data_IF_353952305602
#
_entry.id   IF_353952305602
#
_cell.length_a   1.000
_cell.length_b   1.000
_cell.length_c   1.000
_cell.angle_alpha   90.00
_cell.angle_beta   90.00
_cell.angle_gamma   90.00
#
_symmetry.space_group_name_H-M   'P 1'
#
loop_
_entity.id
_entity.type
_entity.pdbx_description
1 polymer ?
#
# COMPACT_ATOMS: atom_id res chain seq x y z
N UNK A 1 -38.60 30.68 -16.61
CA UNK A 1 -38.40 29.06 -16.35
C UNK A 1 -37.09 29.12 -16.21
N UNK A 2 -36.54 28.91 -14.32
CA UNK A 2 -35.27 29.45 -14.27
C UNK A 2 -34.88 27.73 -14.94
N UNK A 3 -33.99 27.52 -15.72
CA UNK A 3 -33.26 26.66 -16.17
C UNK A 3 -32.58 26.12 -14.74
N UNK A 4 -32.73 24.53 -13.98
CA UNK A 4 -31.89 23.80 -13.14
C UNK A 4 -30.82 23.94 -13.68
N UNK A 5 -29.05 24.16 -13.46
CA UNK A 5 -27.89 23.36 -14.09
C UNK A 5 -28.19 22.04 -13.25
N UNK A 6 -28.62 20.94 -13.83
CA UNK A 6 -28.36 20.11 -13.51
C UNK A 6 -27.24 18.83 -14.07
N UNK A 7 -26.33 18.78 -12.89
CA UNK A 7 -24.57 18.62 -13.38
C UNK A 7 -25.02 17.28 -13.76
N UNK A 8 -23.27 16.85 -13.93
CA UNK A 8 -23.10 15.51 -14.79
C UNK A 8 -23.77 14.32 -14.00
N UNK A 9 -24.80 14.00 -14.66
CA UNK A 9 -25.52 12.65 -13.94
C UNK A 9 -23.96 11.55 -14.20
N UNK A 10 -23.13 11.27 -13.05
CA UNK A 10 -22.43 10.48 -12.96
C UNK A 10 -23.33 9.51 -11.43
N UNK A 11 -23.51 8.02 -12.03
CA UNK A 11 -23.90 7.35 -10.49
C UNK A 11 -22.76 7.56 -9.25
N UNK A 12 -21.55 8.07 -9.39
CA UNK A 12 -20.88 7.77 -7.93
C UNK A 12 -20.20 9.22 -8.25
N UNK A 13 -20.83 10.78 -7.39
CA UNK A 13 -19.87 11.67 -7.57
C UNK A 13 -19.52 11.92 -6.25
N UNK A 14 -18.10 12.45 -5.56
CA UNK A 14 -17.35 13.03 -4.24
C UNK A 14 -17.02 14.84 -4.39
N UNK A 15 -17.16 15.19 -3.71
CA UNK A 15 -16.58 16.52 -3.64
C UNK A 15 -15.29 16.91 -2.81
N UNK A 16 -14.23 17.50 -3.66
CA UNK A 16 -13.43 17.78 -2.43
C UNK A 16 -12.52 19.16 -2.64
N UNK A 17 -12.75 20.40 -1.67
CA UNK A 17 -12.55 21.69 -1.49
C UNK A 17 -10.57 21.25 -1.46
N UNK A 18 -9.88 21.73 -2.52
CA UNK A 18 -8.57 22.15 -2.72
C UNK A 18 -7.98 23.75 -2.21
N UNK A 19 -7.03 23.60 -1.08
CA UNK A 19 -6.23 25.20 -0.94
C UNK A 19 -5.23 24.83 -1.43
N UNK A 20 -4.47 25.81 -1.84
CA UNK A 20 -3.35 25.87 -2.86
C UNK A 20 -2.20 26.15 -1.94
N UNK A 21 -1.43 25.39 -1.21
CA UNK A 21 -0.22 26.04 -0.29
C UNK A 21 0.90 24.67 -0.27
N UNK A 22 1.84 24.88 0.56
CA UNK A 22 2.79 24.16 0.58
C UNK A 22 3.26 23.41 2.43
N UNK A 23 3.72 22.30 2.40
CA UNK A 23 3.72 21.14 3.63
C UNK A 23 2.73 20.40 3.56
N UNK A 24 2.37 20.78 5.70
CA UNK A 24 1.66 19.59 5.38
C UNK A 24 0.15 19.60 4.94
N UNK A 25 -0.72 20.93 5.14
CA UNK A 25 -1.73 20.79 4.19
C UNK A 25 -1.95 20.38 2.68
N UNK A 26 -1.12 20.51 1.95
CA UNK A 26 -1.07 20.11 0.80
C UNK A 26 -1.04 18.56 1.18
N UNK A 27 0.12 18.07 1.69
CA UNK A 27 0.10 16.63 1.91
C UNK A 27 -1.40 16.01 2.15
N UNK A 28 -1.91 16.65 3.28
CA UNK A 28 -3.08 15.86 3.29
C UNK A 28 -4.23 15.91 2.68
N UNK A 29 -4.62 17.25 1.58
CA UNK A 29 -5.29 17.68 0.51
C UNK A 29 -5.01 16.20 -0.86
N UNK A 30 -3.89 16.60 -0.97
CA UNK A 30 -3.52 15.06 -1.67
C UNK A 30 -3.78 13.78 -1.05
N UNK A 31 -3.92 13.31 -0.01
CA UNK A 31 -3.68 12.43 0.54
C UNK A 31 -5.80 11.89 0.25
N UNK A 32 -6.45 12.71 0.68
CA UNK A 32 -7.57 12.68 0.64
C UNK A 32 -8.41 12.56 -0.76
N UNK A 33 -7.60 13.46 -1.77
CA UNK A 33 -8.10 13.39 -3.36
C UNK A 33 -7.56 11.77 -3.56
N UNK A 34 -6.72 10.81 -3.53
CA UNK A 34 -5.93 10.30 -3.96
C UNK A 34 -7.04 8.83 -2.75
N UNK A 35 -7.59 9.40 -1.81
CA UNK A 35 -8.08 7.96 -1.22
C UNK A 35 -10.01 7.89 -1.93
N UNK A 36 -10.35 9.08 -2.23
CA UNK A 36 -11.82 9.68 -2.86
C UNK A 36 -11.44 8.87 -4.58
N UNK A 37 -10.32 9.09 -5.43
CA UNK A 37 -9.89 8.76 -6.22
C UNK A 37 -10.23 7.30 -6.38
N UNK A 38 -9.34 6.26 -5.30
CA UNK A 38 -9.08 5.00 -5.26
C UNK A 38 -10.79 4.58 -4.77
N UNK A 39 -11.53 5.10 -4.40
CA UNK A 39 -13.07 4.78 -3.48
C UNK A 39 -13.69 4.56 -4.83
N UNK A 40 -13.73 5.48 -5.54
CA UNK A 40 -14.55 5.94 -6.75
C UNK A 40 -13.99 4.68 -8.07
N UNK A 41 -12.56 4.61 -7.85
CA UNK A 41 -12.12 3.89 -9.09
C UNK A 41 -12.39 2.18 -8.56
N UNK A 42 -12.75 2.04 -7.32
CA UNK A 42 -13.26 0.66 -7.34
C UNK A 42 -14.33 0.23 -6.83
N UNK A 43 -14.97 1.52 -7.12
CA UNK A 43 -17.18 1.22 -7.16
C UNK A 43 -16.82 1.51 -8.50
N UNK A 44 -16.19 1.33 -9.75
CA UNK A 44 -16.69 1.25 -10.74
C UNK A 44 -16.77 2.63 -11.88
N UNK A 45 -16.13 3.74 -11.35
CA UNK A 45 -15.61 4.67 -11.74
C UNK A 45 -16.54 5.88 -11.23
N UNK A 46 -16.17 7.10 -11.78
CA UNK A 46 -17.15 7.90 -11.51
C UNK A 46 -16.83 9.25 -11.59
N UNK A 47 -17.18 10.61 -10.80
CA UNK A 47 -16.34 12.40 -10.89
C UNK A 47 -15.82 12.60 -9.52
N UNK A 48 -14.90 12.88 -9.78
CA UNK A 48 -14.10 13.48 -8.37
C UNK A 48 -14.86 15.43 -8.66
N UNK A 49 -15.35 15.64 -8.44
CA UNK A 49 -15.71 17.46 -8.24
C UNK A 49 -14.73 18.21 -7.13
N UNK A 50 -13.66 19.27 -7.89
CA UNK A 50 -12.81 19.60 -6.59
C UNK A 50 -13.38 21.11 -7.30
N UNK A 51 -13.06 21.69 -6.03
CA UNK A 51 -13.08 23.03 -5.62
C UNK A 51 -12.16 23.87 -5.27
N UNK A 52 -11.64 24.68 -5.89
CA UNK A 52 -10.19 25.59 -5.44
C UNK A 52 -10.90 26.95 -4.46
N UNK A 53 -10.98 26.24 -3.47
CA UNK A 53 -10.97 27.79 -2.84
C UNK A 53 -10.40 29.05 -2.45
N UNK A 54 -9.06 28.87 -2.85
CA UNK A 54 -8.30 30.20 -2.56
C UNK A 54 -8.37 30.93 -4.30
N UNK A 55 -9.42 30.43 -5.30
CA UNK A 55 -8.90 30.59 -6.41
C UNK A 55 -8.75 31.85 -7.36
N UNK A 56 -9.22 33.12 -6.40
CA UNK A 56 -9.76 34.52 -7.02
C UNK A 56 -8.48 34.77 -6.67
N UNK A 57 -7.78 34.24 -5.48
CA UNK A 57 -6.47 35.10 -4.58
C UNK A 57 -5.15 34.78 -5.29
N UNK A 58 -5.19 33.58 -6.18
CA UNK A 58 -4.08 32.92 -6.94
C UNK A 58 -3.68 34.13 -8.13
N UNK A 59 -2.28 34.84 -7.69
CA UNK A 59 -1.69 35.82 -8.74
C UNK A 59 -1.23 34.40 -9.87
N UNK A 60 -1.66 35.26 -11.16
CA UNK A 60 -0.48 34.56 -12.37
C UNK A 60 0.98 35.03 -12.27
N UNK A 61 1.62 33.84 -12.85
CA UNK A 61 1.25 32.85 -13.08
C UNK A 61 1.52 31.70 -12.22
N UNK A 62 0.19 31.09 -12.28
CA UNK A 62 -0.14 30.08 -11.58
C UNK A 62 0.72 28.61 -11.43
N UNK A 63 2.17 28.76 -10.48
CA UNK A 63 2.74 28.08 -10.83
C UNK A 63 2.89 26.75 -9.58
N UNK A 64 2.10 27.55 -8.41
CA UNK A 64 1.71 26.33 -7.32
C UNK A 64 0.88 25.15 -7.91
N UNK A 65 -0.44 26.04 -8.30
CA UNK A 65 -1.03 25.12 -8.92
C UNK A 65 -0.78 24.36 -9.97
N UNK A 66 0.42 24.78 -10.85
CA UNK A 66 1.09 23.68 -11.82
C UNK A 66 1.89 22.46 -10.62
N UNK A 67 2.27 23.30 -9.76
CA UNK A 67 3.33 22.05 -9.27
C UNK A 67 2.47 21.06 -8.36
N UNK A 68 1.31 21.87 -7.59
CA UNK A 68 0.33 20.68 -7.33
C UNK A 68 -0.40 19.78 -8.40
N UNK A 69 -0.84 20.31 -9.43
CA UNK A 69 -1.35 19.24 -10.79
C UNK A 69 -0.39 17.78 -10.94
N UNK A 70 0.66 18.28 -10.90
CA UNK A 70 1.87 17.64 -11.46
C UNK A 70 2.53 16.12 -10.34
N UNK A 71 2.38 16.83 -8.80
CA UNK A 71 2.58 16.07 -8.40
C UNK A 71 1.41 15.13 -8.13
N UNK A 72 -0.18 15.54 -8.63
CA UNK A 72 -1.29 15.07 -8.01
C UNK A 72 -1.21 14.01 -9.28
N UNK A 73 -0.67 13.90 -10.22
CA UNK A 73 -0.91 12.97 -11.42
C UNK A 73 0.19 12.21 -11.62
N UNK A 74 1.54 12.81 -10.58
CA UNK A 74 2.51 11.29 -10.58
C UNK A 74 1.87 10.27 -9.18
N UNK A 75 1.32 10.63 -8.48
CA UNK A 75 0.50 9.88 -7.75
C UNK A 75 -0.74 8.90 -8.18
N UNK A 76 -1.66 9.58 -8.88
CA UNK A 76 -2.50 8.85 -9.65
C UNK A 76 -2.06 7.90 -10.37
N UNK A 77 -1.04 8.33 -10.98
CA UNK A 77 -0.30 7.20 -12.17
C UNK A 77 0.03 6.11 -11.21
N UNK A 78 1.03 6.22 -10.21
CA UNK A 78 1.19 5.20 -9.30
C UNK A 78 0.35 4.19 -8.48
N UNK A 79 -0.82 4.78 -8.24
CA UNK A 79 -2.32 4.36 -7.77
C UNK A 79 -2.75 3.47 -8.80
N UNK A 80 -2.84 3.13 -9.99
CA UNK A 80 -3.77 2.83 -11.14
C UNK A 80 -2.62 2.06 -12.17
N UNK A 81 -1.25 1.98 -11.51
CA UNK A 81 -0.12 0.94 -12.20
C UNK A 81 -1.10 -0.59 -12.10
N UNK A 82 -0.10 -1.36 -13.41
CA UNK A 82 0.42 -0.56 -14.51
C UNK A 82 -0.24 -0.17 -15.80
N UNK A 83 -1.41 0.53 -15.26
CA UNK A 83 -2.25 1.10 -16.83
C UNK A 83 -1.88 2.49 -17.06
N UNK A 84 -2.32 3.25 -17.91
CA UNK A 84 -1.74 4.37 -18.65
C UNK A 84 -2.98 5.49 -17.76
N UNK A 85 -2.44 6.83 -17.31
CA UNK A 85 -3.42 7.68 -16.93
C UNK A 85 -4.54 8.37 -17.76
N UNK A 86 -4.13 8.19 -19.20
CA UNK A 86 -5.47 8.61 -20.16
C UNK A 86 -6.61 7.72 -20.09
N UNK A 87 -5.91 6.43 -19.55
CA UNK A 87 -7.20 5.23 -19.59
C UNK A 87 -7.93 5.39 -18.86
N UNK A 88 -7.16 5.66 -17.66
CA UNK A 88 -8.30 6.33 -16.06
C UNK A 88 -9.11 7.35 -15.93
N UNK A 89 -8.20 8.45 -16.03
CA UNK A 89 -8.32 9.69 -15.09
C UNK A 89 -8.64 10.59 -16.91
N UNK A 90 -9.29 11.84 -17.05
CA UNK A 90 -9.53 12.68 -17.68
C UNK A 90 -10.02 14.28 -16.93
N UNK A 91 -8.92 14.97 -16.89
CA UNK A 91 -9.32 16.35 -15.87
C UNK A 91 -10.26 17.58 -16.94
N UNK A 92 -11.01 17.97 -16.73
CA UNK A 92 -11.34 19.19 -17.17
C UNK A 92 -11.57 20.60 -16.20
N UNK A 93 -11.46 21.36 -16.31
CA UNK A 93 -11.59 23.05 -16.00
C UNK A 93 -12.90 23.69 -16.28
N UNK A 94 -13.57 24.08 -15.62
CA UNK A 94 -15.53 24.83 -15.74
C UNK A 94 -14.31 26.38 -15.51
N UNK A 95 -14.52 26.98 -16.12
CA UNK A 95 -13.72 28.59 -16.05
C UNK A 95 -14.60 29.60 -15.21
N UNK A 96 -16.24 29.05 -15.32
CA UNK A 96 -17.13 30.04 -15.00
C UNK A 96 -17.20 29.57 -13.42
N UNK A 97 -17.41 28.26 -13.02
CA UNK A 97 -17.55 28.12 -11.78
C UNK A 97 -16.24 27.91 -10.81
N UNK A 98 -14.91 27.87 -11.59
CA UNK A 98 -14.02 27.79 -11.09
C UNK A 98 -13.91 26.06 -10.41
N UNK A 99 -14.24 25.16 -10.92
CA UNK A 99 -14.60 23.94 -10.40
C UNK A 99 -13.51 23.03 -11.41
N UNK A 100 -12.99 22.23 -11.12
CA UNK A 100 -12.08 21.08 -11.54
C UNK A 100 -12.54 19.78 -11.43
N UNK A 101 -12.90 19.40 -12.67
CA UNK A 101 -13.53 17.95 -12.45
C UNK A 101 -12.47 16.80 -12.97
N UNK A 102 -12.20 15.61 -12.02
CA UNK A 102 -11.32 14.84 -12.51
C UNK A 102 -12.64 13.34 -12.48
N UNK A 103 -12.87 13.18 -13.74
CA UNK A 103 -13.47 11.86 -14.33
C UNK A 103 -12.58 10.59 -13.99
N UNK A 104 -12.99 9.19 -13.40
CA UNK A 104 -12.26 8.16 -13.50
C UNK A 104 -13.25 7.20 -13.70
N UNK A 105 -12.45 6.41 -14.82
CA UNK A 105 -13.02 5.03 -15.62
C UNK A 105 -12.56 4.45 -14.86
N UNK A 106 -13.08 3.19 -14.29
CA UNK A 106 -12.59 1.56 -14.04
C UNK A 106 -12.21 1.32 -15.29
N UNK A 107 -11.04 -0.16 -14.85
CA UNK A 107 -10.81 -0.76 -15.97
C UNK A 107 -11.31 -1.96 -15.00
N UNK A 108 -11.36 -2.93 -16.15
CA UNK A 108 -11.84 -4.26 -15.62
C UNK A 108 -10.62 -5.49 -15.13
N UNK A 109 -10.90 -6.16 -14.18
CA UNK A 109 -9.64 -7.16 -14.00
C UNK A 109 -8.78 -5.96 -13.29
N UNK A 110 -8.86 -4.65 -12.82
CA UNK A 110 -7.62 -4.01 -12.32
C UNK A 110 -7.90 -3.34 -10.86
N UNK A 111 -7.66 -3.52 -9.76
CA UNK A 111 -8.39 -2.94 -8.57
C UNK A 111 -6.87 -2.06 -7.76
N UNK A 112 -7.85 -1.03 -7.16
CA UNK A 112 -6.56 0.30 -6.75
C UNK A 112 -6.49 -0.15 -5.60
N UNK A 113 -4.68 0.10 -4.68
CA UNK A 113 -5.04 0.43 -3.26
C UNK A 113 -3.93 1.10 -3.12
N UNK A 114 -4.30 2.24 -2.22
CA UNK A 114 -3.38 3.11 -2.00
C UNK A 114 -1.84 2.70 -1.29
N UNK A 115 -1.73 1.76 -0.13
CA UNK A 115 -0.41 1.15 0.06
C UNK A 115 -0.90 -0.44 0.06
N UNK A 116 0.03 -0.97 -0.23
CA UNK A 116 0.21 -2.58 -0.11
C UNK A 116 0.72 -3.21 1.25
N UNK A 117 1.29 -2.09 1.97
CA UNK A 117 2.03 -2.98 3.13
C UNK A 117 2.79 -4.47 2.96
N UNK A 118 2.69 -4.60 1.90
CA UNK A 118 3.89 -5.29 1.59
C UNK A 118 4.97 -5.23 1.05
N UNK A 119 6.15 -5.67 1.76
CA UNK A 119 7.36 -5.32 1.32
C UNK A 119 8.33 -6.52 0.79
N UNK A 120 9.12 -6.14 -0.04
CA UNK A 120 10.45 -7.14 -0.49
C UNK A 120 11.98 -6.40 -0.69
N UNK A 121 12.83 -7.44 -0.08
CA UNK A 121 14.26 -7.36 0.00
C UNK A 121 14.67 -7.18 -1.52
N UNK A 122 15.11 -6.19 -1.94
CA UNK A 122 16.32 -5.55 -3.14
C UNK A 122 17.51 -5.53 -2.88
N UNK A 123 18.65 -5.52 -3.15
CA UNK A 123 20.11 -5.01 -3.53
C UNK A 123 20.22 -3.96 -2.60
N UNK A 124 19.67 -3.15 -3.10
CA UNK A 124 20.28 -1.51 -2.30
C UNK A 124 18.93 -1.53 -0.98
N UNK A 125 18.25 -2.34 -0.79
CA UNK A 125 17.33 -2.36 1.00
C UNK A 125 15.98 -2.66 0.24
N UNK A 126 14.83 -2.14 1.34
CA UNK A 126 13.94 -2.63 1.56
C UNK A 126 12.82 -1.94 0.69
N UNK A 127 11.82 -2.33 -0.32
CA UNK A 127 10.65 -1.50 -1.06
C UNK A 127 9.42 -2.33 -0.68
N UNK A 128 8.30 -1.21 -1.00
CA UNK A 128 6.98 -1.94 -0.90
C UNK A 128 6.74 -2.36 -2.09
N UNK A 129 5.78 -3.67 -2.19
CA UNK A 129 6.29 -4.38 -3.34
C UNK A 129 4.72 -3.22 -4.73
N UNK A 130 5.10 -3.03 -5.58
CA UNK A 130 3.96 -2.88 -6.76
C UNK A 130 2.86 -4.03 -6.73
N UNK A 131 1.67 -3.40 -7.84
CA UNK A 131 0.37 -4.30 -8.02
C UNK A 131 0.68 -5.42 -8.62
N UNK A 132 1.91 -5.39 -9.28
CA UNK A 132 1.88 -6.77 -10.38
C UNK A 132 2.74 -7.77 -9.11
N UNK A 133 3.22 -7.11 -8.04
CA UNK A 133 4.31 -7.54 -7.52
C UNK A 133 3.59 -8.62 -6.71
N UNK A 134 2.64 -7.58 -5.60
CA UNK A 134 1.24 -8.03 -4.95
C UNK A 134 0.67 -9.00 -5.31
N UNK A 135 -0.07 -8.85 -6.76
CA UNK A 135 -0.85 -9.79 -7.22
C UNK A 135 0.27 -11.63 -7.36
N UNK A 136 1.42 -11.11 -8.06
CA UNK A 136 2.64 -12.47 -7.92
C UNK A 136 2.72 -13.23 -6.74
N UNK A 137 2.80 -12.56 -5.73
CA UNK A 137 3.08 -13.18 -4.80
C UNK A 137 1.87 -13.86 -3.99
N UNK A 138 1.28 -13.10 -3.77
CA UNK A 138 -0.79 -13.79 -3.49
C UNK A 138 -1.02 -15.34 -4.18
N UNK A 139 -0.88 -15.04 -5.49
CA UNK A 139 -1.61 -15.94 -6.83
C UNK A 139 -0.27 -16.94 -6.91
N UNK A 140 1.09 -16.98 -6.34
CA UNK A 140 1.99 -18.26 -6.22
C UNK A 140 1.19 -19.45 -5.60
N UNK A 141 0.60 -19.32 -4.44
CA UNK A 141 0.28 -20.77 -3.53
C UNK A 141 -0.92 -21.84 -4.91
N UNK A 142 -1.90 -20.64 -5.40
CA UNK A 142 -2.74 -21.04 -6.47
C UNK A 142 -2.22 -21.68 -7.48
N UNK A 143 -1.16 -21.40 -8.01
CA UNK A 143 -0.04 -22.20 -9.19
C UNK A 143 0.53 -23.03 -8.79
N UNK A 144 0.77 -23.09 -8.00
CA UNK A 144 1.75 -24.10 -7.28
C UNK A 144 0.82 -25.39 -6.96
N UNK A 145 -0.55 -25.99 -6.89
CA UNK A 145 -1.15 -26.43 -6.59
C UNK A 145 -1.03 -28.07 -6.45
N UNK A 146 0.19 -28.80 -7.07
CA UNK A 146 0.45 -29.54 -7.10
C UNK A 146 1.34 -30.71 -6.22
N UNK A 147 2.58 -29.79 -5.27
CA UNK A 147 3.48 -30.47 -4.75
C UNK A 147 4.41 -30.27 -3.77
N UNK A 148 3.85 -29.49 -2.72
CA UNK A 148 4.83 -28.71 -1.64
C UNK A 148 3.53 -29.16 -0.35
N UNK A 149 4.73 -29.73 0.79
CA UNK A 149 4.22 -30.47 2.34
C UNK A 149 4.65 -28.99 2.84
N UNK A 150 5.34 -28.28 2.77
CA UNK A 150 5.54 -26.76 3.14
C UNK A 150 5.57 -25.23 3.14
N UNK A 151 5.01 -24.40 3.36
CA UNK A 151 4.67 -22.86 3.81
C UNK A 151 6.11 -22.70 3.67
N UNK A 152 7.04 -23.10 3.90
CA UNK A 152 8.18 -22.72 4.33
C UNK A 152 9.45 -22.57 2.84
N UNK A 153 9.79 -21.90 2.25
CA UNK A 153 10.77 -22.05 0.62
C UNK A 153 12.37 -21.94 1.20
N UNK A 154 12.71 -21.38 2.16
CA UNK A 154 13.52 -21.06 2.76
C UNK A 154 13.65 -21.11 4.39
N UNK A 155 14.22 -22.74 4.97
CA UNK A 155 14.10 -22.30 6.41
C UNK A 155 14.57 -21.28 6.72
N UNK A 156 14.63 -21.46 8.34
CA UNK A 156 15.63 -20.71 9.02
C UNK A 156 17.21 -21.29 8.85
N UNK A 157 17.52 -23.36 8.86
CA UNK A 157 18.41 -23.77 9.00
C UNK A 157 19.23 -23.07 7.55
N UNK A 158 18.81 -22.74 6.36
CA UNK A 158 19.60 -22.33 5.48
C UNK A 158 19.73 -20.66 4.94
N UNK A 159 19.36 -20.27 6.34
CA UNK A 159 19.88 -18.61 6.68
C UNK A 159 21.25 -17.86 6.82
N UNK A 160 21.73 -17.09 6.54
CA UNK A 160 23.55 -16.59 6.45
C UNK A 160 23.40 -17.08 7.77
N UNK A 161 25.05 -17.72 8.21
CA UNK A 161 25.82 -17.84 9.67
C UNK A 161 25.58 -16.84 10.69
N UNK A 162 25.00 -16.75 11.95
CA UNK A 162 25.40 -15.70 12.48
C UNK A 162 26.68 -15.41 13.18
N UNK A 163 27.38 -15.04 13.16
CA UNK A 163 28.73 -14.55 14.02
C UNK A 163 28.39 -14.63 15.35
N UNK A 164 28.89 -15.58 16.36
CA UNK A 164 28.53 -15.71 17.73
C UNK A 164 29.43 -14.92 19.37
N UNK A 165 29.88 -14.63 18.83
CA UNK A 165 30.70 -13.04 19.01
C UNK A 165 31.21 -12.02 18.60
N UNK A 166 30.01 -10.82 19.49
CA UNK A 166 30.32 -9.66 19.14
C UNK A 166 31.24 -8.88 20.23
N UNK A 167 32.41 -8.23 19.65
CA UNK A 167 32.88 -7.26 20.76
C UNK A 167 32.31 -5.86 20.86
N UNK A 168 32.06 -4.94 21.87
CA UNK A 168 31.38 -3.72 21.90
C UNK A 168 32.49 -2.36 21.70
N UNK A 169 31.73 -2.32 20.35
CA UNK A 169 32.45 -0.89 19.58
C UNK A 169 33.37 -1.04 18.33
N UNK A 170 33.31 -2.47 18.62
CA UNK A 170 33.87 -3.27 16.94
C UNK A 170 32.83 -3.36 15.89
N UNK A 171 33.75 -3.21 14.91
CA UNK A 171 33.33 -3.83 13.49
C UNK A 171 32.80 -5.10 13.74
N UNK A 172 31.98 -5.76 12.79
CA UNK A 172 31.23 -6.87 12.49
C UNK A 172 31.79 -7.23 11.35
N UNK A 173 32.51 -8.61 10.81
CA UNK A 173 32.72 -9.37 9.26
C UNK A 173 32.19 -9.49 8.40
N UNK A 174 30.72 -8.69 8.67
CA UNK A 174 29.78 -8.64 7.25
C UNK A 174 29.18 -7.90 7.46
N UNK A 175 28.67 -7.50 6.32
CA UNK A 175 27.79 -6.00 5.72
C UNK A 175 25.93 -6.69 5.77
N UNK A 176 25.65 -5.08 5.72
CA UNK A 176 24.19 -5.44 4.88
C UNK A 176 23.71 -6.10 3.47
N UNK A 177 23.05 -6.98 3.65
CA UNK A 177 22.65 -7.30 2.08
C UNK A 177 21.48 -7.92 2.05
N UNK A 178 20.95 -8.44 1.11
CA UNK A 178 19.49 -8.82 0.80
C UNK A 178 18.90 -10.13 2.22
N UNK A 179 19.51 -10.61 2.92
CA UNK A 179 19.81 -11.53 3.74
C UNK A 179 19.79 -10.78 5.07
N UNK A 180 20.23 -9.58 5.48
CA UNK A 180 21.02 -9.36 6.34
C UNK A 180 20.65 -7.79 6.66
N UNK A 181 20.14 -7.46 7.96
CA UNK A 181 19.91 -6.25 8.40
C UNK A 181 20.26 -6.15 9.77
N UNK A 182 20.84 -4.32 9.56
CA UNK A 182 20.95 -3.82 11.03
C UNK A 182 20.59 -2.88 11.57
N UNK A 183 19.98 -2.78 12.66
CA UNK A 183 19.43 -2.18 13.19
C UNK A 183 20.07 -1.50 15.05
N UNK A 184 20.16 -0.25 15.18
CA UNK A 184 20.52 0.00 16.42
C UNK A 184 19.81 1.25 16.88
N UNK A 185 19.24 0.84 17.92
CA UNK A 185 18.25 1.61 19.10
C UNK A 185 18.83 2.25 20.12
N UNK A 186 18.71 3.70 20.26
CA UNK A 186 18.98 4.18 21.64
C UNK A 186 18.01 3.94 22.18
N UNK A 187 17.03 3.55 22.36
CA UNK A 187 15.59 3.63 23.27
C UNK A 187 16.47 2.39 24.56
N UNK A 188 15.58 2.83 25.73
CA UNK A 188 16.03 1.83 27.28
C UNK A 188 15.00 0.91 26.58
N UNK A 189 13.31 0.78 26.21
CA UNK A 189 12.81 -0.09 25.71
C UNK A 189 12.39 -0.50 24.42
N UNK A 190 13.41 -1.26 23.65
CA UNK A 190 12.93 -1.43 22.30
C UNK A 190 11.98 -1.74 21.94
N UNK A 191 11.44 -1.75 20.62
CA UNK A 191 10.30 -2.34 20.44
C UNK A 191 8.74 -1.86 21.19
N UNK A 192 8.96 -1.02 22.17
CA UNK A 192 7.68 -0.61 23.31
C UNK A 192 6.55 -0.39 21.91
N UNK A 193 5.88 -0.09 22.85
CA UNK A 193 4.41 0.15 22.15
C UNK A 193 4.26 1.80 21.56
N UNK A 194 5.05 2.83 22.87
CA UNK A 194 5.55 3.82 22.41
C UNK A 194 6.25 4.17 21.13
N UNK A 195 7.09 3.03 20.79
CA UNK A 195 8.17 3.27 19.62
C UNK A 195 7.99 2.87 18.61
N UNK A 196 6.49 3.17 17.95
CA UNK A 196 6.10 3.06 16.87
C UNK A 196 6.36 2.81 15.70
N UNK A 197 7.98 3.85 15.75
CA UNK A 197 8.85 3.62 13.98
C UNK A 197 9.81 2.55 14.25
N UNK A 198 10.59 1.85 15.38
CA UNK A 198 11.21 0.55 15.75
C UNK A 198 9.74 0.17 15.11
N UNK A 199 8.79 -0.17 15.64
CA UNK A 199 7.73 -1.65 15.74
C UNK A 199 7.64 -1.51 13.61
N UNK A 200 6.84 -0.32 13.42
CA UNK A 200 6.57 -0.39 11.67
C UNK A 200 8.02 -0.44 10.69
N UNK A 201 9.40 -0.54 11.27
CA UNK A 201 10.56 -0.75 10.50
C UNK A 201 10.72 -2.16 11.01
N UNK A 202 10.74 -2.83 11.69
CA UNK A 202 10.95 -4.07 12.14
C UNK A 202 10.11 -4.67 11.44
N UNK A 203 8.46 -4.99 11.25
CA UNK A 203 7.55 -5.53 10.34
C UNK A 203 8.14 -5.17 8.86
N UNK A 204 8.11 -4.29 8.80
CA UNK A 204 8.87 -3.80 7.13
C UNK A 204 10.27 -4.91 6.46
N UNK A 205 11.00 -5.01 7.70
CA UNK A 205 11.76 -6.10 7.61
C UNK A 205 11.99 -7.00 7.75
N UNK A 206 10.99 -8.38 8.46
CA UNK A 206 10.02 -8.94 8.85
C UNK A 206 9.61 -9.78 7.52
N UNK A 207 8.18 -8.94 6.95
CA UNK A 207 7.61 -8.43 5.40
C UNK A 207 8.51 -8.63 3.74
N UNK A 208 9.61 -8.17 4.38
CA UNK A 208 10.33 -8.06 3.13
C UNK A 208 11.35 -9.18 3.05
N UNK A 209 11.81 -9.94 4.16
CA UNK A 209 12.50 -11.10 4.51
C UNK A 209 11.43 -12.25 4.03
N UNK A 210 10.06 -12.66 4.65
CA UNK A 210 9.16 -13.70 4.86
C UNK A 210 9.08 -13.54 3.30
N UNK A 211 8.74 -12.37 2.62
CA UNK A 211 8.54 -12.57 1.06
C UNK A 211 9.41 -12.54 0.17
N UNK A 212 10.61 -13.03 0.37
CA UNK A 212 11.98 -13.29 -0.24
C UNK A 212 12.49 -14.44 -0.01
N UNK A 213 14.11 -14.76 0.18
CA UNK A 213 14.72 -15.82 0.98
C UNK A 213 14.94 -15.86 2.20
N UNK A 214 13.98 -15.14 3.05
CA UNK A 214 14.58 -15.20 4.43
C UNK A 214 15.66 -14.21 4.92
N UNK A 215 15.83 -13.97 5.76
CA UNK A 215 16.93 -13.23 6.21
C UNK A 215 17.01 -13.41 8.01
N UNK A 216 18.36 -12.28 8.23
CA UNK A 216 18.44 -12.24 9.55
C UNK A 216 18.37 -10.73 9.96
N UNK A 217 17.90 -10.05 11.06
CA UNK A 217 18.13 -8.76 11.50
C UNK A 217 18.78 -8.80 12.64
N UNK A 218 19.60 -7.90 12.52
CA UNK A 218 20.72 -7.98 14.29
C UNK A 218 19.82 -6.60 14.71
N UNK A 219 19.17 -6.54 15.84
CA UNK A 219 19.54 -5.58 16.98
C UNK A 219 20.41 -5.22 17.73
N UNK A 220 20.79 -3.76 17.81
CA UNK A 220 22.31 -3.52 18.57
C UNK A 220 23.21 -3.31 18.03
N UNK A 221 23.39 -3.17 16.68
CA UNK A 221 24.61 -3.19 15.63
C UNK A 221 24.20 -1.93 14.33
N UNK A 222 25.21 -1.19 14.23
CA UNK A 222 24.82 0.39 13.77
C UNK A 222 25.07 -0.36 12.21
N UNK A 223 24.55 0.78 11.56
CA UNK A 223 24.19 0.64 10.12
C UNK A 223 25.83 0.54 9.23
N UNK A 224 27.13 1.49 9.82
CA UNK A 224 28.53 0.81 9.42
C UNK A 224 28.92 -0.64 10.40
N UNK A 225 27.93 -1.39 10.97
CA UNK A 225 28.12 -2.71 10.88
C UNK A 225 29.15 -2.14 12.43
N UNK A 226 29.03 -2.01 13.27
CA UNK A 226 29.35 -1.42 14.96
C UNK A 226 28.62 -2.13 16.06
N UNK A 227 28.96 -3.04 16.21
CA UNK A 227 28.14 -3.81 17.91
C UNK A 227 28.33 -3.26 18.61
N UNK A 228 27.16 -2.74 19.63
CA UNK A 228 27.20 -1.93 20.42
C UNK A 228 26.03 -3.18 21.24
N UNK A 229 25.50 -3.48 20.95
CA UNK A 229 24.23 -4.69 21.31
C UNK A 229 23.51 -3.51 22.02
N UNK A 230 22.55 -4.19 22.39
CA UNK A 230 21.50 -3.26 23.50
C UNK A 230 21.20 -3.80 25.15
N UNK A 231 21.09 -3.01 25.95
CA UNK A 231 21.40 -2.73 27.45
C UNK A 231 20.02 -3.54 27.81
N UNK A 232 20.36 -4.50 28.30
CA UNK A 232 19.09 -5.69 29.10
C UNK A 232 18.94 -5.13 30.49
N UNK A 233 19.46 -4.44 31.30
CA UNK A 233 19.16 -3.87 32.77
C UNK A 233 17.60 -3.39 33.07
N UNK A 234 17.17 -2.84 31.77
CA UNK A 234 15.37 -2.34 31.87
C UNK A 234 14.92 -2.64 31.05
N UNK A 235 15.40 -3.94 30.20
CA UNK A 235 14.77 -4.38 29.39
C UNK A 235 14.98 -5.90 28.98
N UNK A 236 14.34 -6.56 30.19
CA UNK A 236 14.64 -7.97 30.01
C UNK A 236 14.83 -8.54 28.64
N UNK A 237 15.19 -10.29 28.52
CA UNK A 237 15.48 -10.90 27.40
C UNK A 237 13.60 -11.10 27.15
N UNK A 238 13.13 -11.51 27.78
CA UNK A 238 11.71 -11.78 28.36
C UNK A 238 10.57 -11.12 27.46
N UNK A 239 10.75 -9.56 28.19
CA UNK A 239 9.86 -8.52 27.51
C UNK A 239 10.19 -8.11 26.19
N UNK A 240 11.64 -8.56 26.01
CA UNK A 240 11.64 -8.41 24.20
C UNK A 240 11.32 -9.48 23.07
N UNK A 241 11.03 -10.54 23.83
CA UNK A 241 10.77 -11.69 23.45
C UNK A 241 9.32 -11.33 23.15
N UNK A 242 8.35 -10.97 24.19
CA UNK A 242 6.64 -10.90 24.08
C UNK A 242 6.61 -9.56 23.27
N UNK A 243 7.28 -8.43 23.07
CA UNK A 243 7.38 -7.76 22.12
C UNK A 243 7.60 -7.88 20.42
N UNK A 244 8.69 -8.96 20.06
CA UNK A 244 8.85 -9.15 18.94
C UNK A 244 7.55 -10.46 18.76
N UNK A 245 7.02 -11.59 19.55
CA UNK A 245 6.13 -12.14 19.45
C UNK A 245 4.73 -11.36 19.19
N UNK A 246 4.36 -10.20 20.25
CA UNK A 246 3.38 -9.22 19.74
C UNK A 246 3.52 -8.98 18.14
N UNK A 247 4.62 -8.24 18.04
CA UNK A 247 4.55 -7.42 16.86
C UNK A 247 4.45 -8.75 15.58
N UNK A 248 4.70 -9.70 15.54
CA UNK A 248 4.71 -10.50 14.54
C UNK A 248 2.94 -11.24 14.55
N UNK A 249 2.61 -11.11 15.37
CA UNK A 249 1.07 -12.05 15.64
C UNK A 249 0.02 -10.79 14.93
N UNK A 250 0.61 -9.29 15.44
CA UNK A 250 -0.36 -8.03 14.99
C UNK A 250 0.22 -8.22 12.97
N UNK A 251 1.14 -8.69 12.29
CA UNK A 251 1.30 -9.01 11.16
C UNK A 251 0.43 -9.63 10.14
N UNK A 252 -0.13 -9.45 9.03
CA UNK A 252 -0.83 -10.20 8.07
C UNK A 252 -0.55 -11.58 7.65
N UNK A 253 -0.48 -12.87 7.83
CA UNK A 253 0.00 -13.61 7.48
C UNK A 253 -1.01 -14.62 6.46
N UNK A 254 -0.75 -15.84 5.15
CA UNK A 254 -1.35 -16.17 4.67
C UNK A 254 -1.04 -17.68 5.29
N UNK A 255 -0.72 -17.92 6.20
CA UNK A 255 -0.34 -19.02 7.29
C UNK A 255 -0.11 -18.63 8.52
N UNK A 256 -0.57 -19.23 9.60
CA UNK A 256 -0.14 -19.09 11.32
C UNK A 256 1.38 -19.27 11.76
N UNK A 257 1.89 -17.83 11.40
CA UNK A 257 3.45 -18.09 12.08
C UNK A 257 3.78 -18.36 13.18
N UNK A 258 4.74 -19.09 13.44
CA UNK A 258 5.24 -20.14 14.63
C UNK A 258 6.65 -20.07 14.83
N UNK A 259 7.22 -19.49 16.04
CA UNK A 259 8.52 -19.70 16.57
C UNK A 259 9.45 -20.80 15.56
N UNK A 260 10.48 -21.13 15.46
CA UNK A 260 11.10 -21.70 15.05
C UNK A 260 11.15 -22.78 13.58
N UNK A 261 9.91 -21.79 12.98
CA UNK A 261 9.46 -22.75 11.69
C UNK A 261 9.47 -21.46 10.72
N UNK A 262 8.68 -20.31 10.89
CA UNK A 262 8.76 -19.27 10.31
C UNK A 262 9.39 -17.41 10.87
N UNK A 263 9.69 -17.92 11.99
CA UNK A 263 11.22 -16.70 12.70
C UNK A 263 11.51 -17.33 13.91
N UNK A 264 12.30 -16.72 14.31
CA UNK A 264 13.41 -17.29 15.62
C UNK A 264 14.02 -15.81 15.86
N UNK A 265 14.26 -16.39 17.07
CA UNK A 265 15.17 -15.24 18.35
C UNK A 265 15.53 -15.76 19.29
N UNK A 266 17.26 -15.11 18.92
CA UNK A 266 17.79 -15.37 20.22
C UNK A 266 19.30 -13.91 20.53
N UNK A 267 19.55 -14.31 21.60
CA UNK A 267 20.81 -13.09 22.44
C UNK A 267 21.97 -13.84 22.19
N UNK A 268 22.66 -12.70 21.59
CA UNK A 268 23.97 -13.20 22.12
C UNK A 268 25.27 -11.87 23.06
N UNK A 269 25.73 -12.61 23.72
CA UNK A 269 26.27 -11.65 24.68
C UNK A 269 27.28 -10.83 23.68
N UNK A 270 27.61 -9.26 24.35
CA UNK A 270 28.43 -8.55 23.95
C UNK A 270 29.61 -8.83 24.68
N UNK A 271 30.95 -9.23 24.32
CA UNK A 271 32.38 -8.95 25.00
C UNK A 271 32.60 -7.77 25.02
N UNK A 272 33.23 -7.46 26.85
CA UNK A 272 33.69 -6.17 26.52
C UNK A 272 32.92 -5.19 27.70
N UNK A 273 31.50 -5.47 27.22
CA UNK A 273 30.20 -5.24 27.85
C UNK A 273 28.78 -5.75 28.33
N UNK A 274 29.02 -5.67 30.26
CA UNK A 274 28.33 -6.68 30.53
C UNK A 274 27.08 -5.98 30.65
N UNK A 275 25.75 -6.97 30.56
CA UNK A 275 24.36 -6.42 30.13
C UNK A 275 23.87 -6.63 29.21
N UNK A 276 25.29 -6.25 27.67
CA UNK A 276 24.75 -6.11 26.51
C UNK A 276 24.67 -7.56 25.70
N UNK A 277 23.68 -7.37 24.88
CA UNK A 277 23.31 -8.77 23.88
C UNK A 277 22.68 -7.98 22.19
N UNK A 278 23.82 -8.94 21.43
CA UNK A 278 23.28 -8.57 20.32
C UNK A 278 21.78 -9.46 19.93
N UNK A 279 21.02 -8.84 19.55
CA UNK A 279 19.35 -9.77 19.36
C UNK A 279 19.47 -10.08 18.12
N UNK A 280 19.41 -11.24 18.01
CA UNK A 280 19.08 -12.10 16.33
C UNK A 280 17.64 -12.24 16.04
N UNK A 281 17.30 -12.00 14.90
CA UNK A 281 15.81 -12.37 14.33
C UNK A 281 15.81 -12.96 13.15
N UNK A 282 15.95 -14.21 13.09
CA UNK A 282 15.53 -15.12 11.95
C UNK A 282 14.27 -14.74 11.23
N UNK A 283 13.97 -14.95 9.88
CA UNK A 283 13.40 -14.93 9.24
C UNK A 283 12.91 -15.95 8.20
N UNK A 284 11.93 -17.01 8.37
CA UNK A 284 12.68 -18.31 6.67
C UNK A 284 11.63 -17.19 5.47
N UNK A 285 12.10 -17.85 4.76
CA UNK A 285 11.96 -17.30 3.03
C UNK A 285 10.53 -18.39 2.82
N UNK A 286 9.34 -17.70 2.32
CA UNK A 286 8.15 -18.17 2.29
C UNK A 286 6.81 -17.27 1.22
N UNK A 287 7.80 -16.95 -0.27
CA UNK A 287 7.59 -16.15 -1.22
C UNK A 287 6.52 -17.18 -1.69
N UNK A 288 5.96 -18.01 -1.77
CA UNK A 288 5.00 -19.31 -2.56
C UNK A 288 4.02 -19.52 -1.06
N UNK A 289 3.89 -18.89 -0.04
CA UNK A 289 2.99 -18.84 1.09
C UNK A 289 1.75 -17.97 0.88
N UNK A 290 1.69 -17.33 -0.36
CA UNK A 290 0.54 -16.18 -0.66
C UNK A 290 1.05 -14.59 0.58
N UNK A 291 2.16 -14.62 0.86
CA UNK A 291 2.48 -13.19 0.97
C UNK A 291 2.43 -12.92 2.69
N UNK A 292 3.33 -12.14 3.22
CA UNK A 292 3.48 -11.56 4.76
C UNK A 292 3.45 -9.99 4.94
N UNK A 293 2.01 -9.68 4.64
CA UNK A 293 2.26 -8.22 5.26
C UNK A 293 2.56 -7.41 6.50
N UNK A 294 3.07 -6.02 6.41
CA UNK A 294 3.20 -5.93 7.58
C UNK A 294 2.15 -5.07 8.72
N UNK A 295 1.19 -4.75 7.69
CA UNK A 295 -0.05 -4.09 8.39
C UNK A 295 -1.41 -4.68 7.02
N UNK A 296 -2.41 -4.15 7.27
CA UNK A 296 -3.50 -4.32 6.38
C UNK A 296 -3.12 -3.40 5.28
N UNK A 297 -3.22 -3.67 3.99
CA UNK A 297 -3.50 -2.96 3.19
C UNK A 297 -4.41 -1.75 3.18
N UNK A 298 -4.26 -0.23 2.21
CA UNK A 298 -5.03 0.40 2.49
C UNK A 298 -5.55 0.44 1.07
N UNK A 299 -6.76 -0.30 1.11
CA UNK A 299 -7.46 -0.37 -0.25
C UNK A 299 -8.93 0.55 0.30
N UNK A 300 -9.78 1.81 -0.16
CA UNK A 300 -10.93 1.98 -0.25
C UNK A 300 -11.79 1.76 -0.96
N UNK A 301 -13.38 1.41 -0.98
CA UNK A 301 -14.19 1.83 -1.70
C UNK A 301 -15.41 2.56 -1.18
N UNK A 302 -16.11 3.30 -2.25
CA UNK A 302 -17.37 3.86 -2.24
C UNK A 302 -18.65 3.07 -2.15
N UNK A 303 -19.18 3.13 -1.00
CA UNK A 303 -20.25 2.63 -0.55
C UNK A 303 -21.75 3.40 -0.13
N UNK A 304 -22.60 2.62 -0.47
CA UNK A 304 -23.83 3.27 -0.64
C UNK A 304 -23.97 4.01 1.07
N UNK A 305 -24.95 4.97 1.86
CA UNK A 305 -24.84 4.77 2.62
C UNK A 305 -26.29 4.25 3.41
N UNK A 306 -26.28 3.61 4.37
CA UNK A 306 -27.30 3.01 4.80
C UNK A 306 -28.75 3.88 5.41
N UNK A 307 -28.32 5.56 5.23
CA UNK A 307 -29.89 6.00 5.52
C UNK A 307 -29.73 6.82 4.31
N UNK A 308 -29.46 6.24 2.62
CA UNK A 308 -29.56 6.94 1.57
C UNK A 308 -29.14 8.51 1.50
N UNK A 309 -28.16 8.72 2.33
CA UNK A 309 -27.07 9.85 1.55
C UNK A 309 -25.91 9.44 0.60
N UNK A 310 -25.24 10.29 0.45
CA UNK A 310 -23.96 10.48 0.17
C UNK A 310 -23.26 9.43 0.00
N UNK A 311 -22.54 8.77 -1.02
CA UNK A 311 -21.87 7.27 -0.52
C UNK A 311 -20.77 7.57 0.39
N UNK A 312 -20.49 6.87 1.29
CA UNK A 312 -19.25 7.09 2.21
C UNK A 312 -18.33 6.16 1.39
N UNK A 313 -16.73 6.85 2.09
CA UNK A 313 -15.74 5.68 1.38
C UNK A 313 -15.40 4.94 2.29
N UNK A 314 -15.35 3.16 2.06
CA UNK A 314 -15.11 2.73 3.21
C UNK A 314 -13.66 2.35 3.25
N UNK A 315 -12.96 1.81 4.68
CA UNK A 315 -11.47 1.27 4.07
C UNK A 315 -12.04 -0.24 3.95
N UNK A 316 -11.42 -1.26 3.44
CA UNK A 316 -11.71 -2.52 3.36
C UNK A 316 -10.91 -3.17 4.15
N UNK A 317 -11.25 -4.54 5.19
CA UNK A 317 -10.26 -5.55 5.52
C UNK A 317 -9.63 -6.10 5.10
N UNK A 318 -8.89 -7.10 4.94
CA UNK A 318 -7.44 -7.96 4.48
C UNK A 318 -8.15 -9.00 3.44
N UNK A 319 -9.04 -9.60 4.34
CA UNK A 319 -9.85 -10.53 2.99
C UNK A 319 -10.96 -10.03 2.38
N UNK A 320 -11.57 -9.40 2.58
CA UNK A 320 -12.02 -8.57 1.52
C UNK A 320 -11.25 -8.25 -0.20
N UNK A 321 -9.89 -7.16 0.94
CA UNK A 321 -9.20 -6.67 -0.19
C UNK A 321 -8.67 -7.92 -0.95
N UNK A 322 -8.19 -9.10 -0.25
CA UNK A 322 -7.18 -9.97 -1.06
C UNK A 322 -8.31 -10.82 -1.50
N UNK A 323 -8.95 -10.99 -2.05
CA UNK A 323 -10.65 -11.59 -3.04
C UNK A 323 -10.34 -10.66 -3.75
N UNK A 324 -10.56 -9.41 -4.02
CA UNK A 324 -10.98 -8.53 -4.66
C UNK A 324 -9.82 -8.46 -5.71
N UNK A 325 -8.37 -8.83 -4.89
CA UNK A 325 -7.14 -8.33 -5.91
C UNK A 325 -6.76 -9.84 -6.61
N UNK A 326 -7.58 -11.30 -6.03
CA UNK A 326 -7.10 -12.45 -6.36
C UNK A 326 -8.49 -12.76 -7.57
N UNK A 327 -9.44 -12.32 -7.04
CA UNK A 327 -10.76 -13.45 -7.42
C UNK A 327 -11.13 -12.61 -8.78
N UNK A 328 -10.19 -11.80 -9.26
CA UNK A 328 -10.47 -11.24 -11.16
C UNK A 328 -9.52 -11.88 -11.88
N UNK A 329 -8.44 -12.68 -11.00
CA UNK A 329 -7.43 -13.45 -12.20
C UNK A 329 -7.92 -14.95 -12.58
N UNK A 330 -9.19 -15.39 -12.23
CA UNK A 330 -9.73 -16.59 -12.38
C UNK A 330 -10.36 -16.78 -13.29
N UNK A 331 -10.85 -15.19 -14.02
CA UNK A 331 -11.66 -15.68 -15.49
C UNK A 331 -10.69 -15.52 -16.54
N UNK A 332 -10.13 -16.78 -16.49
CA UNK A 332 -10.34 -17.36 -17.74
C UNK A 332 -10.35 -19.12 -17.85
N UNK A 333 -11.61 -19.33 -18.11
CA UNK A 333 -12.07 -20.39 -18.10
C UNK A 333 -13.91 -20.54 -17.57
N UNK A 334 -14.47 -19.04 -18.08
CA UNK A 334 -15.58 -19.13 -18.21
C UNK A 334 -16.20 -18.25 -19.27
N UNK A 335 -17.16 -19.25 -20.51
CA UNK A 335 -17.71 -18.61 -21.63
C UNK A 335 -19.22 -18.33 -21.05
N UNK A 336 -19.46 -17.55 -21.04
CA UNK A 336 -21.21 -16.75 -21.05
C UNK A 336 -21.78 -16.48 -19.92
N UNK A 337 -21.43 -15.87 -19.46
CA UNK A 337 -23.12 -14.90 -18.99
C UNK A 337 -22.18 -13.66 -19.23
N UNK A 338 -22.42 -12.57 -19.78
CA UNK A 338 -22.32 -11.03 -20.18
C UNK A 338 -23.22 -10.43 -19.30
N UNK A 339 -23.51 -10.51 -18.19
CA UNK A 339 -24.82 -9.69 -17.45
C UNK A 339 -23.52 -8.38 -17.15
N UNK A 340 -23.28 -7.13 -17.70
CA UNK A 340 -22.73 -5.88 -17.46
C UNK A 340 -21.60 -5.86 -18.70
N UNK A 341 -22.28 -5.80 -19.67
CA UNK A 341 -21.75 -4.93 -21.09
C UNK A 341 -21.88 -3.74 -21.01
N UNK A 342 -21.29 -2.51 -20.26
CA UNK A 342 -21.73 -1.68 -20.73
C UNK A 342 -21.09 -0.83 -21.79
N UNK A 343 -21.21 -1.23 -23.03
CA UNK A 343 -20.48 -0.45 -24.46
C UNK A 343 -20.83 1.29 -24.07
N UNK A 344 -19.53 1.56 -23.45
CA UNK A 344 -19.84 3.34 -23.96
C UNK A 344 -19.72 3.81 -24.76
N UNK A 345 -20.37 4.24 -26.08
CA UNK A 345 -20.40 5.08 -27.04
C UNK A 345 -20.31 6.56 -27.00
N UNK A 346 -19.82 7.23 -27.43
CA UNK A 346 -19.56 8.69 -26.89
C UNK A 346 -20.15 9.65 -28.20
N UNK A 347 -21.21 10.27 -28.11
CA UNK A 347 -21.40 10.96 -29.19
C UNK A 347 -21.27 12.58 -28.87
N UNK A 348 -20.18 13.32 -29.66
CA UNK A 348 -20.38 14.70 -29.29
C UNK A 348 -21.68 15.27 -30.07
N UNK A 349 -22.04 16.19 -29.59
CA UNK A 349 -22.97 16.81 -30.20
C UNK A 349 -22.56 18.44 -29.60
N UNK A 350 -21.75 19.17 -30.82
CA UNK A 350 -21.68 20.52 -30.86
C UNK A 350 -22.91 21.48 -31.70
N UNK A 351 -23.55 22.33 -30.69
CA UNK A 351 -24.38 22.91 -31.10
C UNK A 351 -23.94 24.35 -30.67
N UNK A 352 -23.93 25.13 -31.67
CA UNK A 352 -23.27 26.52 -31.93
C UNK A 352 -23.99 27.54 -30.83
N UNK A 353 -23.02 27.98 -29.71
CA UNK A 353 -23.81 29.25 -28.84
C UNK A 353 -23.82 28.02 -27.24
N UNK A 354 -22.62 27.89 -26.54
CA UNK A 354 -22.05 27.81 -25.41
C UNK A 354 -23.02 27.01 -24.76
N UNK A 355 -23.38 25.45 -24.51
CA UNK A 355 -23.09 24.55 -23.52
C UNK A 355 -22.58 23.11 -24.06
N UNK A 356 -21.74 22.53 -23.33
CA UNK A 356 -21.65 21.02 -23.60
C UNK A 356 -22.27 20.08 -22.47
N UNK A 357 -23.45 19.57 -23.23
CA UNK A 357 -24.42 18.71 -22.13
C UNK A 357 -23.41 17.16 -23.06
N UNK A 358 -23.01 16.68 -21.73
CA UNK A 358 -22.86 15.15 -21.95
C UNK A 358 -23.96 14.78 -21.77
N UNK A 359 -24.93 14.04 -22.39
CA UNK A 359 -25.90 13.26 -22.69
C UNK A 359 -25.51 11.65 -22.57
N UNK A 360 -25.55 10.91 -21.65
CA UNK A 360 -25.80 9.68 -21.02
C UNK A 360 -27.17 8.93 -21.36
N UNK A 361 -26.78 8.34 -22.60
CA UNK A 361 -28.00 7.59 -22.39
C UNK A 361 -27.73 5.56 -22.23
N UNK A 362 -28.50 5.26 -21.31
CA UNK A 362 -28.46 3.86 -20.64
C UNK A 362 -29.88 3.65 -21.11
N UNK A 363 -29.75 2.53 -22.40
CA UNK A 363 -30.32 1.88 -22.83
C UNK A 363 -30.33 0.43 -23.22
N UNK A 364 -31.41 -0.57 -22.63
CA UNK A 364 -31.17 -1.74 -22.92
C UNK A 364 -30.74 -2.14 -24.12
N UNK A 365 -30.06 -3.17 -24.79
CA UNK A 365 -29.76 -3.26 -26.43
C UNK A 365 -31.22 -4.63 -25.98
N UNK A 366 -32.31 -3.93 -27.20
CA UNK A 366 -33.76 -5.02 -27.72
C UNK A 366 -32.83 -5.42 -29.16
N UNK A 367 -32.81 -6.56 -28.60
CA UNK A 367 -32.25 -7.90 -29.14
C UNK A 367 -33.45 -7.62 -30.35
N UNK A 368 -32.54 -7.57 -31.83
CA UNK A 368 -33.43 -7.54 -33.01
C UNK A 368 -32.84 -8.58 -33.69
#
# INVERSE_FOLDING_TARGET
>A
MAVAASGPFAENVLLCDIKIGEGVAAAKILKNILEKCCALYNAGGGVLEMRIVDFEDLEPPHNELNRFWSTLEQKLKALIEPLSYVDVFERTFDRNSGKVYLFIKNVPNHFCTLRFNLFLAGDSGIYEASNIEAINVMTKPLNLKKKRHSDVDAPLSSLPKVDKEFAYGESVSFHESRRIEFKHYKSEQILSENNRTQCDNLRKIISSFANTNGGVIYLGITDEGIAFGHNLERDSTEAIEERVHFLIDKMYWSVTPKREVHWDLKFFPVVGKENHSVIVIYVAGMQTSGGVFAKCPVSVELRPSEDGSEGQVHLLDFDEWKQRMVGRTDVQTVQTDSKGLYDCMYVLITSNDHYVVLAYKVGPRLKM
#
